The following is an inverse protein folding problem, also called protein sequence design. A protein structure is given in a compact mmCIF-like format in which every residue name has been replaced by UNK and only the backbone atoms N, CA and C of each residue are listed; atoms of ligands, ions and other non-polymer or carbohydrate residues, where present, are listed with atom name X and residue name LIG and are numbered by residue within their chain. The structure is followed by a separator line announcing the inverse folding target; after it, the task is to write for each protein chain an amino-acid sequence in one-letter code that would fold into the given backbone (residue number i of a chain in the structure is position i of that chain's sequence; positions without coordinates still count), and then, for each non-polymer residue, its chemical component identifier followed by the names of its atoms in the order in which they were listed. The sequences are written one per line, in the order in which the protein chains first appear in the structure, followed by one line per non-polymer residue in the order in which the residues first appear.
data_IF_248818168714
#
_entry.id   IF_248818168714
#
_cell.length_a   1.000
_cell.length_b   1.000
_cell.length_c   1.000
_cell.angle_alpha   90.00
_cell.angle_beta   90.00
_cell.angle_gamma   90.00
#
_symmetry.space_group_name_H-M   'P 1'
#
loop_
_entity.id
_entity.type
_entity.pdbx_description
1 polymer ?
#
# COMPACT_ATOMS: atom_id res chain seq x y z
N UNK A 1 16.29 -3.28 -13.25
CA UNK A 1 15.30 -2.70 -12.68
C UNK A 1 15.22 -4.10 -11.77
N UNK A 2 14.36 -3.39 -10.73
CA UNK A 2 14.09 -4.69 -9.54
C UNK A 2 12.92 -4.45 -9.42
N UNK A 3 12.21 -5.40 -9.13
CA UNK A 3 10.78 -5.84 -8.51
C UNK A 3 10.97 -6.21 -7.21
N UNK A 4 10.33 -5.46 -6.28
CA UNK A 4 9.77 -5.39 -4.74
C UNK A 4 8.14 -5.39 -4.16
N UNK A 5 7.79 -6.32 -3.49
CA UNK A 5 6.32 -6.62 -2.75
C UNK A 5 6.21 -5.21 -2.18
N UNK A 6 4.66 -4.36 -2.48
CA UNK A 6 4.47 -3.85 -1.43
C UNK A 6 3.22 -4.03 -1.01
N UNK A 7 2.45 -3.62 0.24
CA UNK A 7 1.50 -3.92 1.07
C UNK A 7 0.46 -2.81 0.91
N UNK A 8 -0.35 -2.82 0.75
CA UNK A 8 -1.33 -1.70 0.68
C UNK A 8 -3.10 -2.36 1.19
N UNK A 9 -3.74 -1.47 1.86
CA UNK A 9 -5.19 -2.09 2.36
C UNK A 9 -6.23 -1.70 1.11
N UNK A 10 -7.22 -2.13 1.39
CA UNK A 10 -8.53 -2.54 0.27
C UNK A 10 -8.48 -0.93 -0.33
N UNK A 11 -8.86 -0.29 0.36
CA UNK A 11 -8.88 1.48 0.44
C UNK A 11 -7.52 2.02 -0.14
N UNK A 12 -6.75 1.87 -0.18
CA UNK A 12 -5.36 2.31 -0.72
C UNK A 12 -5.21 1.61 -2.59
N UNK A 13 -5.31 0.02 -2.45
CA UNK A 13 -5.67 -0.27 -3.55
C UNK A 13 -6.67 0.24 -4.59
N UNK A 14 -7.81 0.72 -3.96
CA UNK A 14 -8.80 1.61 -5.08
C UNK A 14 -8.38 2.72 -5.32
N UNK A 15 -7.60 3.75 -4.04
CA UNK A 15 -7.44 5.03 -4.78
C UNK A 15 -5.99 5.04 -5.70
N UNK A 16 -5.33 3.67 -5.91
CA UNK A 16 -4.24 3.23 -6.59
C UNK A 16 -4.88 3.41 -8.31
N UNK A 17 -5.87 2.70 -8.13
CA UNK A 17 -7.01 2.22 -9.40
C UNK A 17 -7.42 3.33 -10.04
N UNK A 18 -7.70 4.47 -8.99
CA UNK A 18 -8.78 5.94 -9.36
C UNK A 18 -7.66 6.27 -9.95
N UNK A 19 -6.10 5.97 -9.52
CA UNK A 19 -5.44 7.19 -9.77
C UNK A 19 -4.70 8.69 -8.43
N UNK A 20 -5.54 8.83 -7.33
CA UNK A 20 -5.62 9.22 -6.61
C UNK A 20 -4.31 8.87 -5.56
N UNK A 21 -3.74 7.58 -5.73
CA UNK A 21 -2.77 7.66 -4.64
C UNK A 21 -2.02 7.03 -5.46
N UNK A 22 -0.93 8.24 -5.66
CA UNK A 22 0.30 8.57 -6.21
C UNK A 22 1.98 8.26 -5.36
N UNK A 23 1.94 8.62 -4.19
CA UNK A 23 2.50 8.58 -3.26
C UNK A 23 2.23 7.85 -1.91
N UNK A 24 3.26 6.99 -1.32
CA UNK A 24 3.23 6.29 0.03
C UNK A 24 4.50 6.88 1.23
N UNK A 25 4.00 6.93 2.27
CA UNK A 25 5.09 7.31 3.29
C UNK A 25 4.72 6.20 4.13
N UNK A 26 6.26 6.02 4.59
CA UNK A 26 6.61 4.78 5.02
C UNK A 26 7.78 5.27 6.18
N UNK A 27 7.52 4.93 7.59
CA UNK A 27 8.44 5.05 8.55
C UNK A 27 9.78 4.38 8.46
N UNK A 28 10.32 5.22 8.30
CA UNK A 28 12.25 4.69 8.52
C UNK A 28 12.11 3.93 9.86
N UNK A 29 12.86 2.29 9.28
CA UNK A 29 13.13 1.93 10.38
C UNK A 29 14.26 0.87 10.28
N UNK A 30 15.32 1.35 10.75
CA UNK A 30 17.00 0.66 10.63
C UNK A 30 16.68 -0.58 10.55
N UNK A 31 17.05 -1.33 10.12
CA UNK A 31 17.59 -2.78 10.17
C UNK A 31 18.80 -2.74 10.43
N UNK A 32 19.37 -3.20 11.85
CA UNK A 32 20.40 -2.82 12.57
C UNK A 32 20.65 -4.81 12.95
N UNK A 33 21.61 -5.52 12.90
CA UNK A 33 22.41 -6.50 13.86
C UNK A 33 22.62 -6.45 15.59
N UNK A 34 22.81 -5.54 15.92
CA UNK A 34 22.46 -5.24 17.35
C UNK A 34 20.88 -4.31 17.86
N UNK A 35 20.87 -4.00 19.03
CA UNK A 35 19.70 -4.01 19.68
C UNK A 35 19.55 -2.56 19.13
N UNK A 36 20.39 -1.77 18.77
CA UNK A 36 20.03 -0.12 18.89
C UNK A 36 19.52 -0.10 17.33
N UNK A 37 18.15 0.69 17.73
CA UNK A 37 17.30 1.18 16.38
C UNK A 37 17.82 2.68 15.95
N UNK A 38 19.04 2.72 16.19
CA UNK A 38 19.07 4.14 15.78
C UNK A 38 19.32 4.54 14.37
N UNK A 39 19.44 5.31 13.72
CA UNK A 39 20.03 6.09 12.83
C UNK A 39 20.19 7.47 13.27
N UNK A 40 21.44 8.30 12.13
CA UNK A 40 21.65 9.71 12.22
C UNK A 40 20.91 9.90 10.63
N UNK A 41 20.39 11.58 10.89
CA UNK A 41 20.18 11.89 9.41
C UNK A 41 21.26 13.27 9.33
N UNK A 42 21.95 12.81 7.80
CA UNK A 42 22.59 13.94 7.78
C UNK A 42 21.54 15.00 6.62
N UNK A 43 22.57 15.79 6.01
CA UNK A 43 21.59 16.61 4.63
C UNK A 43 22.50 16.72 4.52
N UNK A 44 22.35 16.42 3.06
CA UNK A 44 23.67 16.39 1.77
C UNK A 44 23.61 18.38 1.53
N UNK A 45 24.48 18.63 0.29
CA UNK A 45 24.83 20.26 0.05
C UNK A 45 23.40 20.48 -0.64
N UNK A 46 22.46 19.57 -1.33
CA UNK A 46 21.22 19.70 -2.36
C UNK A 46 20.15 20.18 -1.32
N UNK A 47 20.22 20.00 -0.17
CA UNK A 47 19.21 20.00 1.40
C UNK A 47 18.51 18.39 1.10
N UNK A 48 18.94 17.65 0.37
CA UNK A 48 18.04 16.25 1.19
C UNK A 48 18.26 15.76 2.44
N UNK A 49 17.49 14.94 2.47
CA UNK A 49 18.18 14.19 3.79
C UNK A 49 18.13 12.53 3.88
N UNK A 50 19.36 12.51 4.38
CA UNK A 50 19.89 10.85 4.15
C UNK A 50 20.11 10.19 5.68
N UNK A 51 19.71 8.93 5.69
CA UNK A 51 19.84 8.55 6.85
C UNK A 51 21.47 7.60 6.89
N UNK A 52 21.79 7.72 7.87
CA UNK A 52 22.82 6.93 8.19
C UNK A 52 23.06 6.17 9.38
N UNK A 53 24.30 4.76 9.59
CA UNK A 53 23.97 3.89 10.44
C UNK A 53 24.47 4.76 12.15
N UNK A 54 23.87 4.58 13.05
CA UNK A 54 24.48 5.17 14.44
C UNK A 54 25.79 4.03 14.78
N UNK A 55 26.73 4.38 14.37
CA UNK A 55 27.99 3.33 14.84
C UNK A 55 28.12 1.58 14.17
N UNK A 56 27.85 1.09 13.48
CA UNK A 56 28.08 0.42 12.33
C UNK A 56 29.50 0.20 11.38
N UNK A 57 30.16 -0.08 12.16
CA UNK A 57 31.63 -0.25 11.15
C UNK A 57 31.40 -1.81 9.95
N UNK A 58 29.88 -2.39 9.98
CA UNK A 58 29.96 -2.81 8.77
C UNK A 58 28.89 -2.64 7.78
N UNK A 59 29.13 -1.54 7.43
CA UNK A 59 28.55 -0.61 6.69
C UNK A 59 29.20 0.29 5.90
N UNK A 60 30.81 0.27 6.57
CA UNK A 60 31.74 1.17 5.61
C UNK A 60 32.19 -0.04 4.38
N UNK A 61 32.19 0.47 3.47
CA UNK A 61 32.85 0.00 2.14
C UNK A 61 34.34 0.10 2.30
N UNK A 62 34.73 -0.78 1.42
CA UNK A 62 36.19 -1.77 1.30
C UNK A 62 37.22 -0.62 1.69
N UNK A 63 36.46 0.70 1.08
CA UNK A 63 37.27 2.04 1.25
C UNK A 63 37.21 2.97 2.34
N UNK A 64 36.26 2.42 3.24
CA UNK A 64 35.95 3.17 4.73
C UNK A 64 35.13 4.17 4.30
N UNK A 65 34.06 4.67 3.63
CA UNK A 65 33.19 5.26 3.05
C UNK A 65 32.24 4.45 3.52
N UNK A 66 31.25 5.41 4.59
CA UNK A 66 29.83 5.07 5.10
C UNK A 66 28.60 5.71 3.63
N UNK A 67 27.94 4.53 3.67
CA UNK A 67 26.76 4.72 2.54
C UNK A 67 25.47 5.32 3.44
N UNK A 68 24.22 5.86 2.86
CA UNK A 68 23.58 5.91 3.55
C UNK A 68 22.71 4.83 3.38
N UNK A 69 21.77 4.45 4.18
CA UNK A 69 20.69 3.58 4.58
C UNK A 69 19.73 3.44 3.81
N UNK A 70 19.90 2.39 2.67
CA UNK A 70 19.06 2.76 1.28
C UNK A 70 17.39 2.05 1.09
N UNK A 71 16.59 2.84 0.49
CA UNK A 71 15.06 2.56 0.60
C UNK A 71 14.93 1.33 0.64
N UNK A 72 14.09 0.50 1.26
CA UNK A 72 13.82 -1.12 1.06
C UNK A 72 13.40 -1.19 0.34
N UNK A 73 12.10 0.08 -0.18
CA UNK A 73 11.15 -0.53 -1.67
C UNK A 73 12.01 0.15 -2.78
N UNK A 74 12.99 0.69 -2.88
CA UNK A 74 14.06 0.58 -3.86
C UNK A 74 14.22 2.03 -4.39
N UNK A 75 14.47 2.43 -5.52
CA UNK A 75 15.36 3.63 -5.97
C UNK A 75 14.59 4.10 -7.35
N UNK A 76 14.53 4.94 -7.72
CA UNK A 76 13.65 5.82 -9.09
C UNK A 76 14.15 4.62 -10.39
N UNK A 77 13.15 4.11 -10.85
CA UNK A 77 13.56 2.95 -11.75
C UNK A 77 13.20 1.79 -11.67
N UNK A 78 13.20 1.51 -10.47
CA UNK A 78 12.06 0.19 -9.97
C UNK A 78 10.94 0.01 -9.97
N UNK A 79 10.57 -1.44 -9.57
CA UNK A 79 9.04 -1.57 -9.71
C UNK A 79 8.44 -2.13 -8.58
N UNK A 80 7.08 -1.72 -7.70
CA UNK A 80 6.55 -2.21 -6.73
C UNK A 80 5.71 -3.13 -7.25
N UNK A 81 5.47 -4.51 -6.84
CA UNK A 81 4.35 -5.24 -6.85
C UNK A 81 3.15 -4.86 -5.40
N UNK A 82 1.91 -5.00 -5.97
CA UNK A 82 1.14 -4.88 -4.99
C UNK A 82 0.48 -5.91 -4.50
N UNK A 83 0.62 -6.00 -3.00
CA UNK A 83 0.12 -7.06 -2.50
C UNK A 83 -1.56 -6.33 -1.99
N UNK A 84 -2.44 -7.16 -2.01
CA UNK A 84 -3.76 -6.77 -1.77
C UNK A 84 -4.18 -8.20 -1.21
N UNK A 85 -5.52 -8.26 -0.25
CA UNK A 85 -6.63 -9.44 -0.10
C UNK A 85 -6.99 -9.78 -1.41
N UNK A 86 -6.79 -11.32 -1.13
CA UNK A 86 -6.68 -12.03 -2.45
C UNK A 86 -7.48 -13.51 -2.43
N UNK A 87 -8.48 -13.93 -3.30
CA UNK A 87 -8.79 -14.98 -3.06
C UNK A 87 -8.54 -16.05 -4.52
N UNK A 88 -8.85 -17.28 -4.59
CA UNK A 88 -8.83 -17.61 -6.01
C UNK A 88 -10.14 -18.56 -6.26
N UNK A 89 -10.80 -18.78 -6.88
CA UNK A 89 -11.67 -19.44 -8.10
C UNK A 89 -11.59 -20.07 -9.14
N UNK A 90 -11.81 -21.56 -8.97
CA UNK A 90 -11.59 -22.10 -10.04
C UNK A 90 -12.79 -22.48 -11.14
N UNK A 91 -13.52 -23.04 -10.30
CA UNK A 91 -15.23 -23.37 -10.41
C UNK A 91 -16.48 -23.16 -9.89
N UNK A 92 -17.49 -23.37 -10.19
CA UNK A 92 -18.90 -22.70 -10.11
C UNK A 92 -19.62 -24.00 -9.69
N UNK A 93 -20.76 -23.49 -9.75
CA UNK A 93 -21.87 -24.76 -9.95
C UNK A 93 -23.31 -24.04 -10.66
N UNK A 94 -23.38 -25.46 -11.75
CA UNK A 94 -24.38 -25.05 -12.63
C UNK A 94 -25.99 -25.17 -12.45
N UNK A 95 -27.27 -25.12 -12.88
CA UNK A 95 -28.29 -24.85 -12.48
C UNK A 95 -28.79 -26.72 -12.31
N UNK A 96 -27.47 -27.44 -12.60
CA UNK A 96 -27.87 -28.79 -12.35
C UNK A 96 -27.23 -29.28 -11.13
N UNK A 97 -26.25 -28.55 -10.97
CA UNK A 97 -25.35 -28.58 -9.49
C UNK A 97 -24.07 -29.38 -9.97
N UNK A 98 -23.75 -29.42 -11.36
CA UNK A 98 -22.61 -30.07 -11.75
C UNK A 98 -21.61 -29.29 -11.71
N UNK A 99 -20.54 -29.13 -11.42
CA UNK A 99 -19.00 -28.47 -11.40
C UNK A 99 -19.19 -27.71 -12.95
N UNK A 100 -18.71 -26.48 -12.80
CA UNK A 100 -18.66 -26.12 -14.24
C UNK A 100 -17.18 -25.21 -14.11
N UNK A 101 -16.56 -24.98 -15.10
CA UNK A 101 -15.05 -23.78 -14.83
C UNK A 101 -16.03 -22.03 -14.41
N UNK A 102 -15.34 -21.68 -13.64
CA UNK A 102 -16.08 -20.35 -13.47
C UNK A 102 -15.24 -19.34 -14.48
N UNK A 103 -16.40 -18.61 -14.96
CA UNK A 103 -16.26 -17.29 -15.99
C UNK A 103 -16.01 -16.24 -15.02
N UNK A 104 -15.39 -15.53 -15.15
CA UNK A 104 -15.13 -14.61 -14.19
C UNK A 104 -16.32 -13.18 -14.72
N UNK A 105 -16.81 -12.98 -13.78
CA UNK A 105 -17.74 -12.06 -13.49
C UNK A 105 -16.77 -10.50 -13.13
N UNK A 106 -15.72 -10.24 -12.43
CA UNK A 106 -14.75 -9.38 -11.86
C UNK A 106 -13.43 -9.08 -12.13
N UNK A 107 -12.65 -8.56 -12.02
CA UNK A 107 -11.83 -8.41 -12.30
C UNK A 107 -10.76 -9.47 -11.79
N UNK A 108 -10.26 -10.29 -12.73
CA UNK A 108 -9.54 -11.25 -12.35
C UNK A 108 -8.08 -11.44 -13.11
N UNK A 109 -7.51 -12.11 -12.06
CA UNK A 109 -6.00 -12.92 -12.93
C UNK A 109 -6.20 -13.79 -13.33
N UNK A 110 -5.57 -14.47 -14.44
CA UNK A 110 -5.90 -16.16 -14.29
C UNK A 110 -4.10 -16.66 -14.12
N UNK A 111 -4.46 -17.93 -13.34
CA UNK A 111 -3.72 -18.55 -12.57
C UNK A 111 -3.26 -19.92 -13.32
N UNK A 112 -2.09 -20.39 -13.59
CA UNK A 112 -2.11 -21.95 -13.88
C UNK A 112 -0.82 -22.27 -12.67
N UNK A 113 -1.19 -23.70 -12.09
CA UNK A 113 -0.54 -23.75 -11.14
C UNK A 113 0.21 -23.06 -10.29
N UNK A 114 -0.22 -22.17 -9.69
CA UNK A 114 0.50 -20.88 -8.89
C UNK A 114 0.45 -22.01 -7.46
N UNK A 115 1.85 -22.28 -7.58
CA UNK A 115 2.30 -22.56 -5.91
C UNK A 115 2.24 -21.86 -4.62
N UNK A 116 1.41 -22.10 -3.65
CA UNK A 116 0.83 -21.57 -2.65
C UNK A 116 0.82 -22.38 -1.44
N UNK A 117 1.38 -21.84 -0.25
CA UNK A 117 1.23 -22.81 0.67
C UNK A 117 1.90 -24.29 0.45
N UNK A 118 0.98 -25.31 0.93
CA UNK A 118 1.85 -26.42 0.73
C UNK A 118 1.16 -27.16 -1.19
N UNK A 119 0.39 -26.64 -1.51
CA UNK A 119 -0.31 -26.82 -2.99
C UNK A 119 -0.18 -25.90 -4.22
N UNK A 120 -0.92 -26.23 -4.90
CA UNK A 120 -0.90 -25.13 -6.36
C UNK A 120 -2.29 -24.67 -6.53
N UNK A 121 -2.25 -23.64 -6.80
CA UNK A 121 -3.57 -23.40 -7.10
C UNK A 121 -3.93 -22.75 -8.62
N UNK A 122 -4.77 -23.23 -9.50
CA UNK A 122 -5.02 -22.56 -10.92
C UNK A 122 -6.71 -22.33 -10.98
N UNK A 123 -7.13 -21.59 -11.48
CA UNK A 123 -8.38 -21.07 -12.05
C UNK A 123 -7.96 -19.11 -12.22
N UNK A 124 -8.73 -18.35 -11.08
CA UNK A 124 -8.69 -17.10 -11.29
C UNK A 124 -8.48 -16.02 -9.59
N UNK A 125 -7.30 -15.30 -9.78
CA UNK A 125 -7.26 -14.71 -8.92
C UNK A 125 -8.07 -13.41 -8.45
N UNK A 126 -9.06 -13.39 -7.82
CA UNK A 126 -10.41 -12.43 -7.41
C UNK A 126 -9.27 -11.19 -6.61
N UNK A 127 -10.06 -10.49 -5.67
CA UNK A 127 -9.46 -8.92 -4.87
C UNK A 127 -10.47 -8.59 -4.22
N UNK A 128 -10.12 -8.43 -2.85
CA UNK A 128 -11.64 -7.73 -1.84
C UNK A 128 -11.88 -6.27 -2.33
N UNK A 129 -10.43 -5.52 -2.92
CA UNK A 129 -10.55 -4.25 -3.07
C UNK A 129 -11.65 -4.43 -4.51
N UNK A 130 -12.32 -4.76 -4.99
CA UNK A 130 -13.10 -5.57 -6.28
C UNK A 130 -14.66 -5.48 -5.49
N UNK A 131 -15.06 -5.97 -4.38
CA UNK A 131 -15.80 -5.81 -3.72
C UNK A 131 -16.06 -7.57 -2.62
N UNK A 132 -17.06 -7.52 -2.11
CA UNK A 132 -17.33 -9.41 -1.33
C UNK A 132 -17.06 -10.38 -2.20
N UNK A 133 -16.25 -11.70 -1.34
CA UNK A 133 -16.43 -12.99 -2.09
C UNK A 133 -16.79 -13.67 -0.81
N UNK A 134 -18.11 -13.93 -0.40
CA UNK A 134 -18.16 -14.84 0.38
C UNK A 134 -19.65 -16.11 -0.06
N UNK A 135 -18.95 -17.11 0.39
CA UNK A 135 -19.96 -18.35 0.01
C UNK A 135 -20.43 -19.03 1.01
N UNK A 136 -21.76 -18.92 0.84
CA UNK A 136 -22.84 -19.92 2.28
C UNK A 136 -22.17 -20.84 2.62
N UNK A 137 -22.01 -21.16 3.90
CA UNK A 137 -21.95 -21.81 4.80
C UNK A 137 -22.68 -22.61 4.34
N UNK A 138 -22.44 -24.12 4.30
CA UNK A 138 -23.19 -25.63 4.27
C UNK A 138 -24.19 -25.38 2.88
N UNK A 139 -24.50 -26.93 2.89
CA UNK A 139 -25.68 -26.76 1.64
C UNK A 139 -27.28 -26.25 1.77
N UNK A 140 -27.15 -26.42 3.40
CA UNK A 140 -28.59 -25.30 3.50
C UNK A 140 -28.58 -24.18 4.06
N UNK A 141 -27.16 -23.48 3.46
CA UNK A 141 -27.45 -21.60 4.12
C UNK A 141 -26.94 -21.55 5.27
N UNK A 142 -26.82 -22.86 6.49
CA UNK A 142 -26.63 -22.41 7.57
C UNK A 142 -25.06 -22.22 8.29
N UNK A 143 -24.31 -21.67 8.10
CA UNK A 143 -22.88 -21.51 8.80
C UNK A 143 -22.19 -20.72 9.01
N UNK A 144 -21.05 -20.33 9.22
CA UNK A 144 -20.76 -19.17 9.50
C UNK A 144 -19.58 -19.03 8.35
N UNK A 145 -19.95 -17.62 7.56
CA UNK A 145 -19.41 -17.05 6.07
C UNK A 145 -18.19 -17.71 6.16
N UNK A 146 -17.74 -18.72 4.91
CA UNK A 146 -16.24 -18.72 4.90
C UNK A 146 -15.84 -17.74 4.09
N UNK A 147 -14.66 -17.05 4.57
CA UNK A 147 -13.99 -16.34 3.74
C UNK A 147 -13.16 -16.55 2.44
N UNK A 148 -13.57 -16.49 1.37
CA UNK A 148 -12.58 -16.88 0.19
C UNK A 148 -10.96 -15.84 0.05
N UNK A 149 -10.78 -15.36 1.38
CA UNK A 149 -10.02 -14.34 1.19
C UNK A 149 -8.57 -15.08 2.05
N UNK A 150 -7.25 -14.56 1.74
CA UNK A 150 -6.10 -14.78 1.65
C UNK A 150 -5.70 -13.20 2.10
N UNK A 151 -4.99 -13.24 3.26
CA UNK A 151 -4.38 -12.33 3.76
C UNK A 151 -3.05 -11.56 2.67
N UNK A 152 -3.04 -10.26 2.50
CA UNK A 152 -2.13 -9.81 1.89
C UNK A 152 -0.33 -9.90 1.71
N UNK A 153 -0.56 -10.07 3.29
CA UNK A 153 1.13 -10.70 3.75
C UNK A 153 1.57 -11.92 2.89
N UNK A 154 0.85 -12.84 2.45
CA UNK A 154 1.06 -13.91 1.74
C UNK A 154 0.72 -14.05 0.29
N UNK A 155 0.13 -13.28 -0.19
CA UNK A 155 0.07 -12.88 -1.59
C UNK A 155 1.41 -12.89 -2.39
N UNK A 156 1.45 -13.99 -3.34
CA UNK A 156 2.52 -14.05 -4.38
C UNK A 156 2.60 -13.24 -5.62
N UNK A 157 3.79 -12.87 -6.22
CA UNK A 157 3.85 -12.26 -7.21
C UNK A 157 3.40 -12.51 -8.51
N UNK A 158 2.82 -13.36 -8.73
CA UNK A 158 2.40 -14.58 -9.76
C UNK A 158 0.85 -13.87 -10.14
N UNK A 159 0.30 -13.60 -8.19
CA UNK A 159 -1.22 -13.26 -8.46
C UNK A 159 -1.33 -11.79 -8.42
N UNK A 160 -0.64 -11.21 -8.56
CA UNK A 160 -0.46 -9.31 -8.70
C UNK A 160 -1.05 -8.70 -9.91
N UNK A 161 -2.01 -7.91 -9.57
CA UNK A 161 -2.07 -7.36 -10.96
C UNK A 161 -2.31 -5.76 -11.09
N UNK A 162 -1.36 -5.15 -10.04
CA UNK A 162 -0.81 -3.78 -9.89
C UNK A 162 0.39 -3.96 -9.75
N UNK A 163 1.42 -3.15 -11.09
CA UNK A 163 2.26 -2.92 -10.37
C UNK A 163 2.81 -1.53 -11.25
N UNK A 164 4.12 -0.85 -10.18
CA UNK A 164 3.81 0.24 -10.06
C UNK A 164 5.22 0.80 -10.35
N UNK A 165 5.97 1.89 -11.13
CA UNK A 165 7.17 2.27 -11.18
C UNK A 165 7.56 3.28 -10.39
N UNK A 166 8.81 3.43 -9.24
CA UNK A 166 9.20 4.61 -8.29
C UNK A 166 9.66 5.63 -9.58
N UNK A 167 8.88 7.22 -9.17
CA UNK A 167 9.50 7.30 -9.65
C UNK A 167 10.23 8.65 -9.13
N UNK A 168 10.58 8.93 -7.71
CA UNK A 168 10.97 9.51 -6.54
C UNK A 168 10.92 8.68 -5.41
N UNK A 169 12.24 8.88 -4.98
CA UNK A 169 12.10 8.77 -3.28
C UNK A 169 13.12 9.75 -2.39
N UNK A 170 12.49 10.36 -1.12
CA UNK A 170 13.18 10.50 -0.36
C UNK A 170 12.87 10.71 0.92
N UNK A 171 13.63 11.48 1.66
CA UNK A 171 13.27 11.63 3.12
C UNK A 171 12.81 12.83 3.34
N UNK A 172 11.62 12.67 4.72
CA UNK A 172 11.04 13.94 4.97
C UNK A 172 10.06 13.40 6.69
N UNK A 173 9.97 14.73 7.39
CA UNK A 173 9.30 14.10 8.56
C UNK A 173 7.59 14.49 8.44
N UNK A 174 7.25 13.12 8.86
CA UNK A 174 6.05 13.11 8.82
C UNK A 174 5.03 14.15 8.43
N UNK A 175 5.07 15.37 9.36
CA UNK A 175 4.43 16.52 9.16
C UNK A 175 5.42 17.51 8.71
N UNK A 176 5.63 17.55 7.71
CA UNK A 176 6.72 18.26 7.12
C UNK A 176 5.67 19.06 6.48
N UNK A 177 4.59 18.76 5.96
CA UNK A 177 3.33 19.24 4.63
C UNK A 177 2.69 20.26 5.87
N UNK A 178 2.97 20.34 6.98
CA UNK A 178 1.95 21.57 8.02
C UNK A 178 1.94 22.37 7.29
N UNK A 179 0.69 23.15 7.33
CA UNK A 179 0.16 24.73 6.84
C UNK A 179 0.53 24.76 5.23
N UNK A 180 0.85 23.84 4.46
CA UNK A 180 0.58 23.31 2.98
C UNK A 180 -1.15 24.24 2.71
N UNK A 181 -1.73 24.71 1.53
CA UNK A 181 -2.64 25.21 1.07
C UNK A 181 -3.55 23.57 0.63
N UNK A 182 -4.25 23.95 1.08
CA UNK A 182 -5.16 22.52 0.80
C UNK A 182 -5.04 22.02 -0.79
N UNK A 183 -5.28 23.43 -1.64
CA UNK A 183 -4.90 22.93 -3.18
C UNK A 183 -3.77 22.16 -3.73
N UNK A 184 -2.59 22.87 -2.52
CA UNK A 184 -1.37 22.04 -3.15
C UNK A 184 -0.87 21.17 -1.98
N UNK A 185 -1.59 20.24 -1.48
CA UNK A 185 -1.12 19.68 -0.23
C UNK A 185 -0.77 18.34 -1.02
N UNK A 186 0.56 18.08 -0.63
CA UNK A 186 1.16 16.67 -0.80
C UNK A 186 0.77 15.32 -0.68
N UNK A 187 -0.83 15.79 0.65
CA UNK A 187 -1.09 14.85 1.21
C UNK A 187 -2.41 13.58 0.63
N UNK A 188 -2.63 15.03 -0.47
CA UNK A 188 -3.81 14.30 -1.41
C UNK A 188 -3.14 13.33 -2.50
N UNK A 189 -1.96 12.91 -2.85
CA UNK A 189 -1.80 12.01 -2.96
C UNK A 189 -1.21 10.68 -2.81
N UNK A 190 -1.30 10.63 -1.35
CA UNK A 190 -1.34 9.39 -0.29
C UNK A 190 -2.75 8.74 -0.81
N UNK A 191 -3.63 9.00 -1.48
CA UNK A 191 -4.85 8.55 -1.64
C UNK A 191 -6.54 9.02 -0.79
N UNK A 192 -6.53 9.95 -0.11
CA UNK A 192 -6.76 10.74 0.69
C UNK A 192 -8.51 11.16 -0.21
N UNK A 193 -9.27 11.28 0.11
CA UNK A 193 -11.04 11.28 -0.59
C UNK A 193 -10.89 13.47 -0.62
N UNK A 194 -10.95 13.81 -2.04
CA UNK A 194 -11.50 15.56 -2.18
C UNK A 194 -12.99 15.09 -2.23
N UNK A 195 -13.87 15.26 -1.90
CA UNK A 195 -15.18 15.77 -1.83
C UNK A 195 -15.60 17.39 -2.31
N UNK A 196 -15.89 17.59 -3.41
CA UNK A 196 -16.86 18.81 -3.26
C UNK A 196 -17.87 18.74 -2.90
N UNK A 197 -18.44 20.18 -1.98
CA UNK A 197 -19.67 20.41 -1.63
C UNK A 197 -20.24 21.35 -2.46
N UNK A 198 -21.36 21.98 -3.14
CA UNK A 198 -22.24 22.30 -4.09
C UNK A 198 -21.62 24.08 -4.30
N UNK A 199 -21.29 24.29 -3.12
CA UNK A 199 -20.89 25.81 -2.84
C UNK A 199 -19.37 26.63 -3.48
N UNK A 200 -18.67 25.12 -3.92
CA UNK A 200 -17.43 25.41 -4.62
C UNK A 200 -16.59 25.23 -3.64
N UNK A 201 -16.34 24.82 -2.53
CA UNK A 201 -15.34 24.24 -1.28
C UNK A 201 -15.54 22.93 -1.31
N UNK A 202 -14.31 22.64 -1.34
CA UNK A 202 -13.44 21.12 -1.06
C UNK A 202 -13.58 20.92 0.50
N UNK A 203 -13.96 19.65 0.47
CA UNK A 203 -13.32 19.11 2.24
C UNK A 203 -12.60 17.59 1.74
N UNK A 204 -12.26 17.40 2.98
CA UNK A 204 -11.48 16.22 2.90
C UNK A 204 -11.65 14.85 3.74
N UNK A 205 -11.30 13.36 3.55
CA UNK A 205 -11.65 12.25 3.82
C UNK A 205 -10.21 11.30 3.97
N UNK A 206 -10.18 10.46 5.09
CA UNK A 206 -9.25 9.64 5.30
C UNK A 206 -10.01 8.41 4.10
N UNK A 207 -11.51 7.90 3.97
CA UNK A 207 -11.93 6.28 3.94
C UNK A 207 -13.23 7.16 3.07
N UNK A 208 -13.65 8.05 2.95
CA UNK A 208 -15.13 8.01 2.02
C UNK A 208 -15.02 9.27 1.28
N UNK A 209 -16.17 8.69 0.15
CA UNK A 209 -16.09 9.73 -1.27
C UNK A 209 -17.36 10.83 -1.10
N UNK A 210 -18.49 10.15 -0.12
CA UNK A 210 -19.31 11.16 -0.27
C UNK A 210 -19.26 12.05 1.10
N UNK A 211 -20.20 13.49 0.90
CA UNK A 211 -19.93 14.37 1.83
C UNK A 211 -21.10 14.20 3.11
N UNK A 212 -20.26 14.12 4.36
CA UNK A 212 -21.43 13.86 6.02
C UNK A 212 -20.27 14.05 6.93
N UNK A 213 -20.72 14.08 7.86
CA UNK A 213 -19.59 14.38 9.16
C UNK A 213 -18.92 13.76 9.42
N UNK A 214 -17.90 14.41 9.68
CA UNK A 214 -15.84 13.78 9.48
C UNK A 214 -15.62 14.21 8.90
N UNK A 215 -15.99 14.97 7.77
CA UNK A 215 -15.40 15.60 7.02
C UNK A 215 -14.47 16.59 7.38
N UNK A 216 -12.96 16.66 6.61
CA UNK A 216 -12.09 17.62 7.15
C UNK A 216 -11.88 18.68 6.29
N UNK A 217 -11.56 20.22 6.22
CA UNK A 217 -11.15 21.07 5.46
C UNK A 217 -9.87 21.38 5.59
N UNK A 218 -8.73 20.45 6.06
CA UNK A 218 -7.38 20.10 5.46
C UNK A 218 -7.05 19.04 5.15
N UNK A 219 -6.84 18.82 4.10
CA UNK A 219 -6.21 17.47 3.85
C UNK A 219 -5.05 16.97 4.56
N UNK A 220 -4.56 18.04 5.57
CA UNK A 220 -3.15 17.06 6.22
C UNK A 220 -4.07 16.48 7.14
N UNK A 221 -4.80 17.04 8.01
CA UNK A 221 -5.89 16.19 9.07
C UNK A 221 -6.60 15.29 8.33
N UNK A 222 -7.15 14.86 7.24
CA UNK A 222 -7.51 13.68 6.63
C UNK A 222 -6.52 13.05 6.52
N UNK A 223 -5.03 12.88 6.31
CA UNK A 223 -3.86 12.50 6.14
C UNK A 223 -3.49 12.16 7.83
N UNK A 224 -3.83 12.91 8.52
CA UNK A 224 -3.43 12.19 9.91
C UNK A 224 -4.44 11.52 10.06
N UNK A 225 -5.63 11.36 10.12
CA UNK A 225 -6.47 10.35 10.03
C UNK A 225 -6.01 9.27 9.77
N UNK A 226 -5.72 9.06 8.53
CA UNK A 226 -5.33 7.73 7.18
C UNK A 226 -3.53 7.16 8.07
N UNK A 227 -3.17 8.22 8.73
CA UNK A 227 -1.93 7.73 8.82
C UNK A 227 -2.20 7.08 10.57
N UNK A 228 -3.04 7.10 11.30
CA UNK A 228 -3.05 6.60 12.64
C UNK A 228 -3.73 5.23 12.44
N UNK A 229 -4.93 5.26 11.62
CA UNK A 229 -5.54 4.13 11.57
C UNK A 229 -4.80 2.99 10.67
N UNK A 230 -3.52 3.51 10.56
CA UNK A 230 -2.26 2.33 9.87
C UNK A 230 -1.33 2.13 10.95
N UNK A 231 -0.87 2.69 11.42
CA UNK A 231 0.02 3.18 12.19
C UNK A 231 -0.07 3.03 13.78
N UNK A 232 -1.52 3.34 14.28
CA UNK A 232 -1.62 3.57 16.03
C UNK A 232 -1.70 5.01 16.12
N UNK A 233 -2.39 5.59 17.20
CA UNK A 233 -2.86 6.82 17.96
C UNK A 233 -1.61 7.38 18.35
N UNK A 234 -0.78 6.60 18.73
CA UNK A 234 0.87 7.15 19.42
C UNK A 234 1.89 7.61 18.11
N UNK A 235 1.54 7.41 16.94
CA UNK A 235 2.45 7.07 15.88
C UNK A 235 2.32 9.01 14.85
N UNK A 236 1.23 9.55 15.17
CA UNK A 236 1.39 10.68 14.86
C UNK A 236 2.36 11.83 15.50
N UNK A 237 2.14 11.73 16.65
CA UNK A 237 2.68 13.03 17.67
C UNK A 237 3.95 12.32 17.76
N UNK A 238 4.44 11.37 17.64
CA UNK A 238 6.14 11.38 17.42
C UNK A 238 7.00 11.62 16.01
N UNK A 239 6.04 12.23 15.23
CA UNK A 239 6.60 13.11 13.77
C UNK A 239 7.58 12.70 13.37
N UNK A 240 8.04 10.99 12.93
CA UNK A 240 8.62 10.11 12.42
C UNK A 240 9.30 10.76 11.28
N UNK A 241 10.67 10.31 10.69
CA UNK A 241 11.39 10.64 9.04
C UNK A 241 10.72 9.54 8.61
N UNK A 242 10.29 9.47 7.35
CA UNK A 242 9.53 8.60 6.63
C UNK A 242 10.39 8.57 5.54
N UNK A 243 10.35 7.81 4.54
CA UNK A 243 10.72 7.25 3.18
C UNK A 243 9.34 7.96 3.01
N UNK A 244 9.43 8.41 1.93
CA UNK A 244 8.77 9.53 0.56
C UNK A 244 8.66 8.50 -0.67
N UNK A 245 7.97 7.80 -0.65
CA UNK A 245 7.63 6.74 -2.18
C UNK A 245 7.02 7.05 -3.42
N UNK A 246 7.38 7.90 -4.24
CA UNK A 246 6.44 8.31 -5.64
C UNK A 246 6.50 7.50 -6.20
N UNK A 247 4.94 7.03 -7.10
CA UNK A 247 5.20 6.17 -8.14
C UNK A 247 4.34 6.42 -9.12
N UNK A 248 4.18 5.63 -10.45
CA UNK A 248 2.84 5.59 -11.55
C UNK A 248 2.46 4.24 -11.96
N UNK A 249 1.68 3.54 -11.92
CA UNK A 249 0.97 2.52 -12.22
C UNK A 249 1.35 2.62 -13.59
N UNK A 250 2.04 1.37 -14.27
CA UNK A 250 2.82 0.56 -15.39
C UNK A 250 1.71 -0.70 -15.88
N UNK A 251 1.58 -0.92 -16.64
CA UNK A 251 0.97 -2.04 -17.29
C UNK A 251 1.98 -3.47 -16.74
N UNK A 252 1.19 -4.59 -16.21
CA UNK A 252 2.49 -5.56 -15.43
C UNK A 252 3.20 -6.53 -16.82
#
# INVERSE_FOLDING_TARGET
MKERPILFSEEMVRAILDGRKTVTRRAIKPIMRSADLQFDLQQEADGSWNPYHTFDESRFDRSGTEHPIKCPYGQPGDRLWVRETWGVISHTWDERGEMADWVPDRPATPIRELRFGRGYYSGHAIYAADGPAEWAGDDDGGGEPRSAWKPSIHMPRGASRILLEITAVRVERLQAGEGETAFESRYVAEGIHRIHHGDGDYYFHAFKDEPGPGNWCDPFDAWRELWVSINGADSWNANPWVWVVEFKQVKP
#
